data_IF_485417526703
#
_entry.id   IF_485417526703
#
_cell.length_a   1.000
_cell.length_b   1.000
_cell.length_c   1.000
_cell.angle_alpha   90.00
_cell.angle_beta   90.00
_cell.angle_gamma   90.00
#
_symmetry.space_group_name_H-M   'P 1'
#
loop_
_entity.id
_entity.type
_entity.pdbx_description
1 polymer ?
#
# COMPACT_ATOMS: atom_id res chain seq x y z
N UNK A 1 -63.93 46.33 -25.60
CA UNK A 1 -63.26 46.03 -27.30
C UNK A 1 -61.52 45.88 -26.58
N UNK A 2 -60.97 44.96 -26.87
CA UNK A 2 -60.71 44.14 -27.47
C UNK A 2 -59.53 44.58 -27.32
N UNK A 3 -58.16 43.40 -27.65
CA UNK A 3 -57.10 42.90 -28.04
C UNK A 3 -56.12 43.55 -27.52
N UNK A 4 -55.16 42.86 -27.07
CA UNK A 4 -53.89 42.12 -27.80
C UNK A 4 -52.49 41.17 -26.92
N UNK A 5 -52.91 39.93 -26.93
CA UNK A 5 -51.13 39.17 -26.35
C UNK A 5 -49.98 39.79 -27.27
N UNK A 6 -49.18 40.12 -26.91
CA UNK A 6 -47.79 39.74 -26.72
C UNK A 6 -46.68 38.95 -25.99
N UNK A 7 -46.75 37.87 -26.23
CA UNK A 7 -45.35 37.06 -25.66
C UNK A 7 -44.72 36.88 -26.52
N UNK A 8 -43.54 37.91 -25.49
CA UNK A 8 -42.28 38.06 -26.18
C UNK A 8 -41.02 36.89 -25.32
N UNK A 9 -40.52 36.06 -25.61
CA UNK A 9 -39.55 35.41 -25.02
C UNK A 9 -38.03 35.90 -25.33
N UNK A 10 -37.40 35.75 -24.03
CA UNK A 10 -35.65 36.29 -24.07
C UNK A 10 -35.57 35.76 -22.59
N UNK A 11 -34.70 35.43 -22.48
CA UNK A 11 -33.59 34.25 -22.76
C UNK A 11 -32.73 34.28 -21.74
N UNK A 12 -32.78 32.80 -21.40
CA UNK A 12 -32.09 32.29 -20.21
C UNK A 12 -30.42 32.33 -20.31
N UNK A 13 -29.80 32.56 -20.17
CA UNK A 13 -28.36 32.82 -19.42
C UNK A 13 -28.28 32.08 -18.93
N UNK A 14 -28.27 30.47 -18.15
CA UNK A 14 -27.57 29.10 -18.13
C UNK A 14 -25.90 29.70 -18.17
N UNK A 15 -25.54 30.13 -17.47
CA UNK A 15 -23.52 29.82 -17.48
C UNK A 15 -23.49 28.49 -16.71
N UNK A 16 -23.90 28.11 -17.87
CA UNK A 16 -23.01 26.26 -17.45
C UNK A 16 -21.18 26.65 -16.88
N UNK A 17 -21.11 26.72 -15.51
CA UNK A 17 -19.60 26.20 -15.98
C UNK A 17 -19.05 24.81 -16.12
N UNK A 18 -18.34 25.50 -17.31
CA UNK A 18 -17.20 24.39 -17.71
C UNK A 18 -16.38 23.87 -16.66
N UNK A 19 -17.27 22.96 -15.39
CA UNK A 19 -16.12 22.56 -14.97
C UNK A 19 -15.24 21.22 -15.95
N UNK A 20 -13.99 21.85 -16.63
CA UNK A 20 -13.34 20.98 -17.15
C UNK A 20 -12.61 19.96 -15.77
N UNK A 21 -13.27 18.76 -16.32
CA UNK A 21 -12.94 17.76 -15.93
C UNK A 21 -11.38 17.15 -16.13
N UNK A 22 -10.72 17.74 -14.89
CA UNK A 22 -9.27 17.18 -14.53
C UNK A 22 -9.84 16.01 -14.28
N UNK A 23 -9.48 14.74 -14.72
CA UNK A 23 -10.17 13.60 -14.57
C UNK A 23 -8.95 13.07 -13.62
N UNK A 24 -9.99 12.73 -12.34
CA UNK A 24 -8.76 12.16 -10.75
C UNK A 24 -8.25 11.14 -11.79
N UNK A 25 -6.78 10.85 -11.88
CA UNK A 25 -6.08 9.59 -12.12
C UNK A 25 -7.07 8.44 -11.41
N UNK A 26 -7.46 7.48 -12.37
CA UNK A 26 -8.24 6.36 -11.98
C UNK A 26 -7.42 5.34 -11.13
N UNK A 27 -7.63 5.48 -9.74
CA UNK A 27 -7.23 5.19 -8.84
C UNK A 27 -7.90 3.67 -8.54
N UNK A 28 -6.50 2.92 -8.57
CA UNK A 28 -6.89 1.01 -7.83
C UNK A 28 -7.91 1.41 -7.01
N UNK A 29 -8.27 0.36 -7.82
CA UNK A 29 -10.11 -0.34 -6.84
C UNK A 29 -9.64 -1.10 -6.30
N UNK A 30 -10.31 -1.44 -4.78
CA UNK A 30 -9.74 -2.89 -4.21
C UNK A 30 -9.95 -4.45 -5.04
N UNK A 31 -10.72 -4.28 -5.83
CA UNK A 31 -11.19 -5.47 -6.44
C UNK A 31 -10.44 -5.66 -7.95
N UNK A 32 -9.45 -4.99 -8.16
CA UNK A 32 -8.53 -4.67 -9.31
C UNK A 32 -8.16 -5.75 -10.02
N UNK A 33 -7.96 -6.42 -11.01
CA UNK A 33 -7.31 -7.30 -11.45
C UNK A 33 -5.64 -7.82 -10.84
N UNK A 34 -5.39 -6.10 -10.99
CA UNK A 34 -3.63 -6.15 -11.10
C UNK A 34 -3.72 -6.53 -9.47
N UNK A 35 -4.46 -6.45 -8.19
CA UNK A 35 -4.48 -7.23 -7.41
C UNK A 35 -4.54 -8.26 -6.68
N UNK A 36 -5.25 -9.19 -7.56
CA UNK A 36 -5.45 -10.53 -7.37
C UNK A 36 -4.77 -11.21 -7.00
N UNK A 37 -4.82 -12.00 -5.96
CA UNK A 37 -3.64 -12.68 -4.89
C UNK A 37 -3.31 -12.71 -3.90
N UNK A 38 -3.27 -11.28 -3.63
CA UNK A 38 -3.03 -10.32 -2.30
C UNK A 38 -4.17 -10.03 -1.72
N UNK A 39 -3.53 -10.12 -0.25
CA UNK A 39 -4.68 -10.32 1.03
C UNK A 39 -5.68 -9.37 0.75
N UNK A 40 -6.99 -9.57 0.84
CA UNK A 40 -7.94 -8.78 0.34
C UNK A 40 -8.50 -7.20 1.68
N UNK A 41 -7.55 -7.76 2.86
CA UNK A 41 -8.00 -7.09 3.97
C UNK A 41 -6.88 -6.26 3.74
N UNK A 42 -5.82 -6.70 3.92
CA UNK A 42 -4.41 -5.40 3.47
C UNK A 42 -4.30 -4.67 2.26
N UNK A 43 -4.94 -5.25 1.06
CA UNK A 43 -5.26 -4.42 0.26
C UNK A 43 -6.03 -3.32 0.35
N UNK A 44 -7.33 -3.28 1.50
CA UNK A 44 -8.24 -2.34 1.76
C UNK A 44 -7.63 -1.63 2.66
N UNK A 45 -6.68 -1.68 3.58
CA UNK A 45 -6.55 -1.26 4.54
C UNK A 45 -5.01 -0.02 3.53
N UNK A 46 -3.98 -0.46 2.91
CA UNK A 46 -3.20 0.30 1.93
C UNK A 46 -3.60 1.30 1.00
N UNK A 47 -4.86 0.97 0.66
CA UNK A 47 -6.02 2.35 -0.63
C UNK A 47 -6.38 2.79 0.23
N UNK A 48 -6.48 2.56 1.36
CA UNK A 48 -7.21 3.72 2.66
C UNK A 48 -6.05 4.54 2.95
N UNK A 49 -4.76 4.40 3.13
CA UNK A 49 -3.88 5.08 3.50
C UNK A 49 -3.66 6.55 2.43
N UNK A 50 -3.70 7.55 2.90
CA UNK A 50 -3.44 8.86 2.62
C UNK A 50 -1.98 8.96 2.11
N UNK A 51 -1.09 8.59 2.96
CA UNK A 51 -0.03 8.87 2.43
C UNK A 51 0.21 8.34 1.17
N UNK A 52 0.20 6.88 1.04
CA UNK A 52 0.44 6.05 0.20
C UNK A 52 -0.27 6.79 -1.10
N UNK A 53 -1.43 7.15 -0.81
CA UNK A 53 -2.02 7.47 -2.14
C UNK A 53 -1.54 8.94 -2.41
N UNK A 54 -1.30 9.71 -2.21
CA UNK A 54 -0.31 10.82 -2.13
C UNK A 54 0.47 10.35 -2.84
N UNK A 55 1.62 9.24 -2.37
CA UNK A 55 2.95 9.12 -3.45
C UNK A 55 2.42 8.52 -4.92
N UNK A 56 1.44 6.97 -4.76
CA UNK A 56 0.83 6.88 -6.02
C UNK A 56 0.38 7.72 -6.98
N UNK A 57 -0.80 8.44 -6.89
CA UNK A 57 -1.14 9.14 -7.39
C UNK A 57 0.26 10.53 -7.90
N UNK A 58 0.94 10.68 -7.64
CA UNK A 58 2.10 11.17 -7.93
C UNK A 58 3.32 10.70 -8.75
N UNK A 59 3.34 9.30 -8.88
CA UNK A 59 4.03 8.60 -9.74
C UNK A 59 3.45 8.32 -11.74
N UNK A 60 4.11 7.88 -12.18
CA UNK A 60 3.60 7.75 -12.84
C UNK A 60 2.79 6.58 -13.45
N UNK A 61 1.96 7.00 -14.20
CA UNK A 61 0.67 5.64 -14.49
C UNK A 61 1.25 3.88 -14.18
N UNK A 62 1.90 3.93 -15.15
CA UNK A 62 3.20 2.32 -14.90
C UNK A 62 3.23 2.35 -13.92
N UNK A 63 3.81 2.98 -12.93
CA UNK A 63 4.58 2.71 -11.27
C UNK A 63 3.69 2.72 -10.22
N UNK A 64 2.39 2.87 -10.96
CA UNK A 64 1.21 3.36 -10.02
C UNK A 64 0.98 1.99 -9.42
N UNK A 65 0.55 0.92 -10.40
CA UNK A 65 0.46 -0.60 -9.46
C UNK A 65 1.82 -0.89 -9.17
N UNK A 66 2.61 -1.22 -9.69
CA UNK A 66 3.90 -1.82 -9.24
C UNK A 66 4.15 -0.99 -7.33
N UNK A 67 4.12 0.06 -7.43
CA UNK A 67 3.70 0.73 -6.02
C UNK A 67 2.81 0.09 -5.57
N UNK A 68 2.02 -0.17 -5.65
CA UNK A 68 0.53 -0.29 -4.50
C UNK A 68 0.66 -2.03 -4.54
N UNK A 69 0.93 -2.98 -5.31
CA UNK A 69 1.39 -4.33 -5.33
C UNK A 69 2.72 -4.41 -4.27
N UNK A 70 3.76 -3.57 -4.46
CA UNK A 70 4.81 -3.88 -3.17
C UNK A 70 4.41 -3.16 -1.89
N UNK A 71 3.94 -2.26 -1.78
CA UNK A 71 3.27 -1.53 -0.29
C UNK A 71 1.73 -2.61 0.17
N UNK A 72 1.55 -3.28 -0.25
CA UNK A 72 0.49 -4.34 0.45
C UNK A 72 1.69 -5.86 0.16
N UNK A 73 1.91 -6.13 -0.74
CA UNK A 73 3.09 -7.16 0.01
C UNK A 73 3.84 -6.81 0.80
N UNK A 74 4.82 -5.71 0.92
CA UNK A 74 5.84 -5.60 2.02
C UNK A 74 4.99 -5.45 3.51
N UNK A 75 4.13 -4.33 3.50
CA UNK A 75 3.05 -5.16 4.47
C UNK A 75 2.95 -6.14 5.54
N UNK A 76 2.74 -7.33 4.45
CA UNK A 76 2.31 -8.16 5.13
C UNK A 76 3.82 -8.98 5.25
N UNK A 77 4.94 -9.35 4.77
CA UNK A 77 5.69 -9.26 4.78
C UNK A 77 6.52 -8.97 6.02
N UNK A 78 6.53 -7.86 6.67
CA UNK A 78 6.86 -6.89 7.57
C UNK A 78 6.24 -7.31 8.81
N UNK A 79 5.22 -7.59 8.70
CA UNK A 79 3.94 -7.98 10.38
C UNK A 79 4.62 -9.23 10.56
N UNK A 80 4.44 -10.16 9.40
CA UNK A 80 5.31 -12.04 9.29
C UNK A 80 6.50 -11.71 10.30
N UNK A 81 7.42 -10.95 9.61
CA UNK A 81 8.61 -10.95 10.13
C UNK A 81 8.70 -10.65 11.76
N UNK A 82 8.29 -9.66 11.95
CA UNK A 82 7.78 -8.90 13.26
C UNK A 82 7.75 -10.06 14.15
N UNK A 83 6.46 -10.71 13.34
CA UNK A 83 5.49 -12.41 14.50
C UNK A 83 7.22 -13.07 14.31
N UNK A 84 7.42 -13.63 13.53
CA UNK A 84 8.68 -15.06 13.18
C UNK A 84 9.79 -14.42 14.28
N UNK A 85 9.98 -13.09 14.44
CA UNK A 85 10.88 -12.44 15.36
C UNK A 85 10.11 -12.81 16.77
N UNK A 86 9.31 -12.52 16.87
CA UNK A 86 8.57 -12.65 18.76
C UNK A 86 8.51 -14.47 18.93
N UNK A 87 8.18 -15.24 17.72
CA UNK A 87 8.22 -16.29 18.17
C UNK A 87 9.67 -16.81 18.10
N UNK A 88 10.10 -16.53 17.61
CA UNK A 88 12.27 -17.03 17.44
C UNK A 88 12.84 -16.90 19.32
N UNK A 89 12.24 -15.54 19.74
CA UNK A 89 13.09 -14.99 21.30
C UNK A 89 12.05 -15.63 22.04
N UNK A 90 10.73 -16.70 21.98
CA UNK A 90 10.02 -17.18 23.12
C UNK A 90 10.53 -18.38 22.90
N UNK A 91 10.77 -19.02 21.63
CA UNK A 91 11.10 -20.44 21.38
C UNK A 91 12.91 -20.53 21.42
N UNK A 92 13.44 -19.81 21.24
CA UNK A 92 14.83 -20.05 21.10
C UNK A 92 15.12 -20.54 19.60
N UNK A 93 14.19 -20.86 18.83
CA UNK A 93 14.12 -21.74 17.58
C UNK A 93 14.44 -20.63 16.88
N UNK A 94 15.43 -20.80 15.66
CA UNK A 94 15.40 -19.96 14.68
C UNK A 94 14.36 -20.33 13.39
N UNK A 95 13.62 -18.91 13.18
CA UNK A 95 12.60 -19.07 12.31
C UNK A 95 12.55 -19.81 10.81
N UNK A 96 11.87 -19.88 10.21
CA UNK A 96 11.86 -19.88 8.38
C UNK A 96 11.26 -18.73 8.20
N UNK A 97 12.55 -17.91 6.75
CA UNK A 97 12.17 -16.40 6.40
C UNK A 97 10.58 -16.62 6.24
N UNK A 98 9.67 -15.99 6.28
CA UNK A 98 8.25 -15.65 5.81
C UNK A 98 8.20 -15.75 4.24
N UNK A 99 7.18 -16.66 3.97
CA UNK A 99 6.95 -16.43 2.39
C UNK A 99 5.85 -14.83 2.27
N UNK A 100 6.46 -14.64 0.83
CA UNK A 100 5.83 -13.22 0.62
C UNK A 100 4.42 -13.49 -0.08
N UNK A 101 3.46 -12.24 0.39
CA UNK A 101 2.32 -12.50 -0.47
C UNK A 101 2.65 -11.80 -1.85
N UNK A 102 2.11 -12.62 -2.62
CA UNK A 102 1.59 -12.43 -4.06
C UNK A 102 0.86 -12.18 -4.94
N UNK A 103 0.78 -11.14 -6.14
CA UNK A 103 -0.18 -11.34 -6.92
C UNK A 103 0.12 -12.02 -8.20
N UNK A 104 -1.09 -12.15 -8.21
CA UNK A 104 -1.38 -13.58 -9.36
C UNK A 104 -0.74 -12.74 -10.64
N UNK A 105 -0.90 -10.85 -10.94
CA UNK A 105 -0.28 -10.78 -12.19
C UNK A 105 0.97 -9.76 -11.32
N UNK A 106 1.89 -10.30 -11.06
CA UNK A 106 2.92 -9.03 -10.86
C UNK A 106 3.20 -8.32 -11.91
N UNK A 107 3.65 -7.20 -11.73
CA UNK A 107 4.20 -6.04 -12.49
C UNK A 107 5.66 -6.00 -12.52
N UNK A 108 6.00 -5.50 -13.70
CA UNK A 108 7.48 -5.40 -14.23
C UNK A 108 8.39 -4.70 -13.19
N UNK A 109 9.13 -5.30 -12.37
CA UNK A 109 10.04 -5.24 -11.30
C UNK A 109 10.09 -5.59 -9.66
N UNK A 110 8.07 -6.30 -9.75
CA UNK A 110 7.59 -6.38 -8.32
C UNK A 110 8.22 -8.14 -7.75
N UNK A 111 8.81 -8.62 -8.65
CA UNK A 111 9.95 -10.34 -8.64
C UNK A 111 11.41 -9.26 -8.20
N UNK A 112 11.60 -9.14 -8.46
CA UNK A 112 13.52 -8.77 -8.86
C UNK A 112 13.24 -7.70 -7.29
N UNK A 113 12.41 -7.04 -6.96
CA UNK A 113 12.48 -5.95 -5.56
C UNK A 113 12.29 -6.81 -4.62
N UNK A 114 11.20 -8.03 -4.57
CA UNK A 114 10.82 -8.72 -3.13
C UNK A 114 11.94 -9.83 -3.17
N UNK A 115 11.88 -10.22 -4.09
CA UNK A 115 13.32 -11.61 -4.03
C UNK A 115 14.76 -10.89 -3.41
N UNK A 116 15.13 -9.83 -3.92
CA UNK A 116 15.82 -8.98 -3.09
C UNK A 116 15.65 -8.80 -1.62
N UNK A 117 14.88 -8.23 -1.57
CA UNK A 117 14.22 -7.52 -0.03
C UNK A 117 14.40 -9.08 0.70
N UNK A 118 13.59 -10.15 0.56
CA UNK A 118 13.83 -11.96 1.13
C UNK A 118 15.19 -12.10 1.44
N UNK A 119 15.91 -11.89 0.73
CA UNK A 119 17.41 -12.46 0.71
C UNK A 119 18.34 -11.33 1.81
N UNK A 120 17.52 -10.22 2.19
CA UNK A 120 18.50 -9.63 3.08
C UNK A 120 17.90 -10.46 4.58
N UNK A 121 16.21 -10.64 4.68
CA UNK A 121 15.92 -11.29 5.62
C UNK A 121 16.76 -12.86 6.13
N UNK A 122 16.74 -13.76 4.84
CA UNK A 122 17.13 -14.35 4.96
C UNK A 122 18.60 -14.68 5.72
N UNK A 123 19.39 -13.74 4.96
CA UNK A 123 20.70 -13.19 5.47
C UNK A 123 20.54 -12.95 7.37
N UNK A 124 19.81 -12.26 7.48
CA UNK A 124 19.60 -11.95 9.09
C UNK A 124 19.14 -12.72 10.08
N UNK A 125 18.49 -13.88 9.55
CA UNK A 125 17.82 -14.88 10.18
C UNK A 125 19.32 -16.09 10.29
N UNK A 126 19.31 -16.07 8.80
CA UNK A 126 20.93 -17.17 9.24
C UNK A 126 22.07 -16.81 9.92
N UNK A 127 22.33 -15.60 10.11
CA UNK A 127 22.85 -14.80 11.18
C UNK A 127 22.92 -15.75 12.56
N UNK A 128 21.66 -16.31 13.22
CA UNK A 128 21.20 -17.13 14.08
C UNK A 128 21.46 -16.05 15.43
N UNK A 129 21.36 -14.55 14.94
CA UNK A 129 21.07 -13.45 15.87
C UNK A 129 19.63 -13.14 15.94
N UNK A 130 18.82 -12.98 16.75
CA UNK A 130 17.56 -12.65 16.60
C UNK A 130 17.74 -10.93 16.63
N UNK A 131 18.80 -10.30 17.23
CA UNK A 131 18.95 -8.84 17.02
C UNK A 131 19.31 -8.60 16.06
N UNK A 132 19.77 -9.64 15.22
CA UNK A 132 20.44 -9.21 13.45
C UNK A 132 19.13 -9.03 12.76
N UNK A 133 18.04 -9.42 13.12
CA UNK A 133 16.50 -9.46 12.51
C UNK A 133 16.00 -8.15 12.72
N UNK A 134 16.36 -7.44 13.96
CA UNK A 134 15.52 -6.46 14.64
C UNK A 134 16.18 -5.22 14.16
N UNK A 135 17.58 -5.34 13.82
CA UNK A 135 18.34 -4.27 13.11
C UNK A 135 18.13 -4.03 11.76
N UNK A 136 17.60 -5.39 10.97
CA UNK A 136 17.18 -4.98 9.62
C UNK A 136 15.69 -4.64 9.88
N UNK A 137 14.87 -4.93 10.57
CA UNK A 137 13.65 -4.50 10.44
C UNK A 137 13.55 -2.92 11.02
N UNK A 138 14.55 -2.34 11.95
CA UNK A 138 14.59 -0.86 11.85
C UNK A 138 15.53 0.06 11.17
N UNK A 139 16.52 -0.71 10.52
CA UNK A 139 17.36 -0.05 9.56
C UNK A 139 16.35 0.30 8.09
N UNK A 140 17.28 1.23 7.72
CA UNK A 140 16.86 2.03 6.07
C UNK A 140 16.48 1.57 5.26
N UNK A 141 15.68 1.21 4.55
CA UNK A 141 14.70 -0.06 3.63
C UNK A 141 14.03 -0.99 4.18
N UNK A 142 14.35 -1.07 5.74
CA UNK A 142 13.50 -1.96 6.40
C UNK A 142 12.34 -2.04 6.75
N UNK A 143 11.47 -2.62 7.61
CA UNK A 143 10.00 -2.20 7.91
C UNK A 143 9.94 -1.36 9.00
N UNK A 144 10.68 -0.07 9.42
CA UNK A 144 10.47 0.51 10.41
C UNK A 144 9.01 1.21 10.55
N UNK A 145 8.76 2.39 8.89
CA UNK A 145 7.39 3.05 9.53
C UNK A 145 6.27 2.27 8.68
N UNK A 146 5.93 1.04 8.42
CA UNK A 146 5.21 0.11 8.20
C UNK A 146 4.40 -0.19 9.64
N UNK A 147 2.73 -0.34 9.21
CA UNK A 147 2.00 -0.08 10.42
C UNK A 147 1.65 -1.57 10.98
N UNK A 148 2.21 -1.78 11.86
CA UNK A 148 2.36 -2.87 12.96
C UNK A 148 1.13 -3.38 13.05
N UNK A 149 -0.11 -3.21 12.87
CA UNK A 149 -1.74 -3.67 13.73
C UNK A 149 -2.63 -2.19 12.75
N UNK A 150 -3.35 -2.99 12.23
CA UNK A 150 -4.22 -2.26 11.47
C UNK A 150 -5.66 -1.62 12.45
N UNK A 151 -5.66 -2.19 13.34
CA UNK A 151 -6.60 -1.44 14.54
C UNK A 151 -5.94 -0.45 15.23
N UNK A 152 -4.60 -0.15 15.04
CA UNK A 152 -3.82 1.10 15.44
C UNK A 152 -3.04 1.80 14.70
N UNK A 153 -3.60 2.48 13.39
CA UNK A 153 -3.11 2.62 12.19
C UNK A 153 -1.48 3.92 12.55
N UNK A 154 -1.57 4.13 13.94
CA UNK A 154 -0.65 5.12 14.57
C UNK A 154 0.65 4.31 14.71
N UNK A 155 0.55 3.08 15.09
CA UNK A 155 1.57 2.17 15.48
C UNK A 155 2.82 1.45 14.70
N UNK A 156 3.49 2.09 14.59
CA UNK A 156 4.28 1.04 13.26
C UNK A 156 5.33 0.32 14.21
N UNK A 157 5.78 -0.60 12.91
CA UNK A 157 6.95 -1.57 13.44
C UNK A 157 8.34 -0.98 14.51
N UNK A 158 8.51 0.70 13.96
CA UNK A 158 9.40 0.77 15.16
C UNK A 158 8.76 1.41 16.55
N UNK A 159 8.01 1.59 16.39
CA UNK A 159 7.09 1.91 18.16
C UNK A 159 6.79 0.66 18.59
N UNK A 160 7.00 -0.57 18.05
CA UNK A 160 6.52 -1.72 18.50
C UNK A 160 8.07 -2.51 19.05
N UNK A 161 8.81 -2.21 18.63
CA UNK A 161 10.22 -2.66 18.37
C UNK A 161 11.15 -1.84 19.36
N UNK A 162 11.32 -0.51 19.35
CA UNK A 162 12.04 -0.05 19.92
C UNK A 162 12.16 0.57 21.50
N UNK A 163 10.51 0.12 22.16
CA UNK A 163 10.01 0.08 23.45
C UNK A 163 10.98 -1.23 24.13
#
# INVERSE_FOLDING_TARGET
MNRSLRIGALGAALVTMAACGAGTPDRLEPDSPALAGLPPDVVQERLADPELLETVDSAPEGERVLMTQLNVSSTVFCRDVVTARDAWLLSGTRPQTPAVARPDHPEDGFDEFMDGWVSMVDDAVDSGDPDGLRDWLLGDGGCRDVVADPQDPQRTIVDVLAG
#
